data_IF_037385439300
#
_entry.id   IF_037385439300
#
_cell.length_a   1.000
_cell.length_b   1.000
_cell.length_c   1.000
_cell.angle_alpha   90.00
_cell.angle_beta   90.00
_cell.angle_gamma   90.00
#
_symmetry.space_group_name_H-M   'P 1'
#
loop_
_entity.id
_entity.type
_entity.pdbx_description
1 polymer ?
#
# COMPACT_ATOMS: atom_id res chain seq x y z
N UNK A 1 2.13 -2.48 -3.17
CA UNK A 1 1.79 -2.77 -1.92
C UNK A 1 0.84 -3.12 -1.54
N UNK A 2 0.03 -4.01 -0.34
CA UNK A 2 -0.87 -4.68 -0.29
C UNK A 2 -1.67 -4.52 0.94
N UNK A 3 -2.96 -5.57 1.14
CA UNK A 3 -3.34 -5.53 2.19
C UNK A 3 -4.38 -6.22 3.17
N UNK A 4 -4.29 -7.65 2.24
CA UNK A 4 -4.70 -8.71 2.31
C UNK A 4 -6.04 -8.63 2.65
N UNK A 5 -7.10 -8.25 2.12
CA UNK A 5 -8.23 -8.12 2.23
C UNK A 5 -8.32 -9.34 2.40
N UNK A 6 -9.69 -9.81 3.00
CA UNK A 6 -10.50 -8.73 3.84
C UNK A 6 -10.06 -8.93 5.49
N UNK A 7 -8.87 -9.33 5.47
CA UNK A 7 -7.78 -9.38 7.13
C UNK A 7 -6.99 -8.34 7.39
N UNK A 8 -6.42 -8.27 8.53
CA UNK A 8 -5.47 -7.44 8.84
C UNK A 8 -5.26 -5.80 8.43
N UNK A 9 -6.87 -5.09 8.62
CA UNK A 9 -7.02 -3.76 8.84
C UNK A 9 -6.05 -2.82 9.12
N UNK A 10 -5.32 -2.39 8.99
CA UNK A 10 -4.33 -1.21 9.35
C UNK A 10 -4.22 -0.45 10.57
N UNK A 11 -3.78 0.23 11.48
CA UNK A 11 -4.33 0.54 12.71
C UNK A 11 -5.29 1.35 12.43
N UNK A 12 -5.03 2.86 11.50
CA UNK A 12 -6.10 3.42 11.54
C UNK A 12 -7.65 3.10 11.22
N UNK A 13 -8.03 1.60 10.56
CA UNK A 13 -8.96 1.00 10.51
C UNK A 13 -8.94 -0.54 11.61
N UNK A 14 -8.44 -0.95 12.68
CA UNK A 14 -8.16 -1.49 13.31
C UNK A 14 -9.32 -2.00 14.07
N UNK A 15 -10.01 -3.79 13.77
CA UNK A 15 -11.30 -3.96 14.39
C UNK A 15 -12.32 -3.33 12.87
N UNK A 16 -12.57 -2.44 11.77
CA UNK A 16 -12.87 -2.78 10.87
C UNK A 16 -12.37 -3.96 9.44
N UNK A 17 -13.27 -4.28 8.80
CA UNK A 17 -13.10 -5.44 7.80
C UNK A 17 -11.63 -4.67 6.73
N UNK A 18 -10.99 -5.30 6.64
CA UNK A 18 -9.69 -4.69 5.69
C UNK A 18 -10.76 -4.50 4.33
N UNK A 19 -10.38 -3.69 3.39
CA UNK A 19 -10.62 -3.10 2.17
C UNK A 19 -9.35 -3.23 1.11
N UNK A 20 -9.74 -3.53 -0.04
CA UNK A 20 -8.43 -3.18 -1.17
C UNK A 20 -7.90 -1.38 -0.78
N UNK A 21 -9.01 -0.39 -0.60
CA UNK A 21 -8.63 0.92 -0.62
C UNK A 21 -8.30 1.23 0.23
N UNK A 22 -7.86 0.29 1.61
CA UNK A 22 -6.62 0.61 2.48
C UNK A 22 -5.19 0.84 2.55
N UNK A 23 -5.09 -0.32 1.13
CA UNK A 23 -3.82 -0.27 0.62
C UNK A 23 -2.89 0.95 0.54
N UNK A 24 -3.57 2.30 1.02
CA UNK A 24 -2.93 3.57 0.64
C UNK A 24 -2.45 4.42 2.03
N UNK A 25 -3.03 3.81 3.03
CA UNK A 25 -1.81 3.48 4.99
C UNK A 25 -1.05 2.95 5.09
N UNK A 26 -1.05 2.09 4.07
CA UNK A 26 0.48 1.15 3.75
C UNK A 26 1.17 1.97 3.04
N UNK A 27 0.89 2.10 2.11
CA UNK A 27 2.08 3.15 1.51
C UNK A 27 1.87 4.39 2.12
N UNK A 28 1.75 5.36 3.09
CA UNK A 28 1.90 6.65 3.57
C UNK A 28 2.50 5.76 4.83
N UNK A 29 2.43 4.70 5.42
CA UNK A 29 3.47 4.35 6.32
C UNK A 29 4.68 4.17 5.65
N UNK A 30 4.69 3.36 4.90
CA UNK A 30 5.44 2.75 4.42
C UNK A 30 6.73 4.21 4.01
N UNK A 31 6.32 5.15 3.11
CA UNK A 31 7.16 6.23 2.79
C UNK A 31 7.41 6.99 3.74
N UNK A 32 6.36 7.30 5.02
CA UNK A 32 7.22 7.68 6.13
C UNK A 32 8.33 7.18 6.83
N UNK A 33 8.04 5.31 7.03
CA UNK A 33 9.42 4.65 7.56
C UNK A 33 10.77 4.47 7.04
N UNK A 34 10.00 4.91 5.27
CA UNK A 34 11.84 5.14 4.30
C UNK A 34 11.95 6.85 3.93
N UNK A 35 11.49 8.08 4.75
CA UNK A 35 11.69 9.44 4.47
C UNK A 35 11.24 10.05 3.27
N UNK A 36 10.87 9.15 2.46
CA UNK A 36 10.17 9.30 0.60
C UNK A 36 9.09 9.93 0.77
N UNK A 37 8.55 10.87 0.10
CA UNK A 37 7.08 11.66 -0.62
C UNK A 37 5.86 10.03 -0.96
N UNK A 38 4.93 10.53 -0.86
CA UNK A 38 3.78 9.26 -0.63
C UNK A 38 3.49 8.65 -2.43
N UNK A 39 3.72 10.16 -3.16
CA UNK A 39 3.38 10.00 -4.78
C UNK A 39 4.47 9.33 -5.47
N UNK A 40 5.92 9.44 -4.44
CA UNK A 40 7.16 8.54 -4.99
C UNK A 40 6.78 7.45 -4.62
N UNK A 41 6.32 6.51 -3.66
CA UNK A 41 6.30 5.34 -3.14
C UNK A 41 5.09 4.87 -3.91
N UNK A 42 4.26 5.64 -4.12
CA UNK A 42 3.00 5.18 -4.78
C UNK A 42 3.41 4.68 -6.45
N UNK A 43 3.82 5.78 -6.92
CA UNK A 43 4.91 5.37 -8.28
C UNK A 43 5.80 3.95 -8.37
N UNK A 44 6.92 4.31 -7.36
CA UNK A 44 7.76 2.91 -7.19
C UNK A 44 7.01 1.74 -6.78
N UNK A 45 6.14 1.25 -6.04
CA UNK A 45 5.45 0.20 -5.52
C UNK A 45 4.76 -0.31 -7.04
N UNK A 46 4.24 0.73 -7.83
CA UNK A 46 2.93 0.67 -9.09
C UNK A 46 3.86 -0.06 -9.98
N UNK A 47 4.91 0.31 -10.44
CA UNK A 47 6.20 0.37 -11.89
C UNK A 47 6.92 -1.03 -11.29
N UNK A 48 7.45 -1.23 -9.49
CA UNK A 48 7.76 -2.76 -9.67
C UNK A 48 6.34 -3.59 -10.00
N UNK A 49 5.29 -3.62 -9.23
CA UNK A 49 4.09 -4.78 -9.47
C UNK A 49 4.15 -4.98 -11.00
N UNK A 50 3.69 -3.94 -11.98
CA UNK A 50 4.15 -3.72 -13.74
C UNK A 50 5.55 -4.49 -13.91
N UNK A 51 6.54 -4.24 -13.18
CA UNK A 51 7.65 -4.92 -14.10
C UNK A 51 7.36 -6.22 -13.85
N UNK A 52 7.06 -6.82 -12.66
CA UNK A 52 7.09 -8.57 -12.03
C UNK A 52 6.06 -8.88 -12.85
N UNK A 53 4.72 -8.21 -12.82
CA UNK A 53 3.67 -9.11 -13.23
C UNK A 53 3.61 -9.06 -15.12
N UNK A 54 4.64 -7.90 -15.25
CA UNK A 54 4.16 -8.04 -17.08
C UNK A 54 2.85 -7.08 -17.34
N UNK A 55 1.98 -6.14 -16.15
CA UNK A 55 1.21 -5.33 -16.47
C UNK A 55 2.07 -3.90 -17.31
N UNK A 56 0.90 -3.85 -18.52
CA UNK A 56 1.93 -2.72 -19.10
C UNK A 56 0.53 -2.55 -19.93
#
# INVERSE_FOLDING_TARGET
AETDCPYLAPQVKRGERNLPQYVKYVIEYMARARGADFKEMERATSENAKRLFGLG
#
